data_IF_458988740457
#
_entry.id   IF_458988740457
#
_cell.length_a   1.000
_cell.length_b   1.000
_cell.length_c   1.000
_cell.angle_alpha   90.00
_cell.angle_beta   90.00
_cell.angle_gamma   90.00
#
_symmetry.space_group_name_H-M   'P 1'
#
loop_
_entity.id
_entity.type
_entity.pdbx_description
1 polymer ?
#
# COMPACT_ATOMS: atom_id res chain seq x y z
N UNK A 1 -4.49 -11.72 -6.45
CA UNK A 1 -3.27 -11.37 -5.61
C UNK A 1 -2.28 -10.24 -5.52
N UNK A 2 -1.78 -9.76 -4.49
CA UNK A 2 -0.41 -8.83 -4.32
C UNK A 2 0.25 -9.35 -3.28
N UNK A 3 1.56 -8.46 -3.80
CA UNK A 3 2.48 -8.76 -2.55
C UNK A 3 2.68 -7.43 -1.83
N UNK A 4 1.97 -7.29 -0.35
CA UNK A 4 1.62 -6.05 0.66
C UNK A 4 2.63 -6.04 1.87
N UNK A 5 2.82 -4.90 1.68
CA UNK A 5 3.59 -4.18 3.29
C UNK A 5 3.21 -3.37 4.03
N UNK A 6 3.08 -3.97 5.00
CA UNK A 6 2.39 -2.87 6.40
C UNK A 6 3.29 -2.21 6.99
N UNK A 7 3.37 -0.88 7.39
CA UNK A 7 4.00 0.15 8.12
C UNK A 7 3.15 0.27 9.06
N UNK A 8 3.51 0.27 10.31
CA UNK A 8 3.04 0.82 11.47
C UNK A 8 4.10 0.73 12.75
N UNK A 9 4.00 1.32 13.55
CA UNK A 9 4.57 1.54 14.94
C UNK A 9 4.86 0.38 15.70
N UNK A 10 5.21 -0.83 15.91
CA UNK A 10 5.65 -1.59 16.39
C UNK A 10 4.95 -1.95 18.13
N UNK A 11 4.08 -2.54 17.94
CA UNK A 11 3.75 -3.07 19.24
C UNK A 11 3.98 -4.34 20.40
N UNK A 12 4.33 -4.25 21.12
CA UNK A 12 4.98 -5.53 22.01
C UNK A 12 3.91 -6.90 22.23
N UNK A 13 4.14 -7.59 21.53
CA UNK A 13 2.98 -8.74 21.77
C UNK A 13 1.99 -8.80 20.66
N UNK A 14 1.50 -7.90 19.94
CA UNK A 14 0.65 -7.64 18.67
C UNK A 14 1.22 -8.32 17.36
N UNK A 15 0.48 -9.25 16.93
CA UNK A 15 0.48 -9.84 15.83
C UNK A 15 0.08 -9.44 14.43
N UNK A 16 0.18 -10.25 13.50
CA UNK A 16 0.16 -8.83 12.19
C UNK A 16 -1.20 -8.70 11.80
N UNK A 17 -2.13 -10.09 12.48
CA UNK A 17 -3.36 -9.43 12.20
C UNK A 17 -4.54 -8.06 13.10
N UNK A 18 -3.62 -8.43 14.05
CA UNK A 18 -4.24 -7.23 15.04
C UNK A 18 -3.94 -6.15 14.20
N UNK A 19 -2.05 -5.97 13.69
CA UNK A 19 -1.63 -4.85 13.29
C UNK A 19 -2.11 -4.12 11.95
N UNK A 20 -3.18 -5.27 11.35
CA UNK A 20 -3.45 -4.98 10.15
C UNK A 20 -4.93 -4.33 10.57
N UNK A 21 -5.96 -5.00 11.26
CA UNK A 21 -7.71 -4.72 11.44
C UNK A 21 -6.77 -3.06 12.35
N UNK A 22 -6.05 -3.04 12.95
CA UNK A 22 -5.53 -1.60 13.59
C UNK A 22 -5.51 -0.51 12.41
N UNK A 23 -4.46 -0.78 10.95
CA UNK A 23 -4.13 0.16 10.98
C UNK A 23 -5.05 0.25 9.87
N UNK A 24 -6.04 -0.35 9.01
CA UNK A 24 -7.01 -0.47 8.11
C UNK A 24 -8.85 -0.23 8.65
N UNK A 25 -8.75 -0.65 9.80
CA UNK A 25 -10.05 0.32 10.72
C UNK A 25 -10.61 1.18 10.59
N UNK A 26 -11.34 1.61 10.13
CA UNK A 26 -12.23 3.09 9.98
C UNK A 26 -12.12 3.71 11.52
N UNK A 27 -11.05 5.08 12.36
CA UNK A 27 -10.78 5.21 13.17
C UNK A 27 -12.31 5.74 13.95
N UNK A 28 -13.32 5.38 14.64
CA UNK A 28 -14.28 5.83 14.87
C UNK A 28 -14.65 7.03 15.15
N UNK A 29 -13.56 7.81 16.10
CA UNK A 29 -13.25 9.16 16.27
C UNK A 29 -12.22 10.00 15.39
N UNK A 30 -12.50 9.44 14.04
CA UNK A 30 -11.76 10.12 12.93
C UNK A 30 -12.50 11.53 13.26
N UNK A 31 -11.78 12.83 13.52
CA UNK A 31 -11.97 14.00 13.58
C UNK A 31 -11.97 14.51 12.19
N UNK A 32 -12.28 15.36 11.61
CA UNK A 32 -11.74 15.80 10.32
C UNK A 32 -10.96 17.00 10.12
N UNK A 33 -9.80 16.93 11.43
CA UNK A 33 -9.33 18.27 11.76
C UNK A 33 -7.84 17.96 12.89
N UNK A 34 -6.88 16.93 12.35
CA UNK A 34 -6.53 15.93 13.28
C UNK A 34 -4.90 16.66 12.47
N UNK A 35 -4.08 16.35 14.05
CA UNK A 35 -2.41 16.01 13.65
C UNK A 35 -2.58 15.15 12.85
N UNK A 36 -3.27 13.95 12.52
CA UNK A 36 -3.00 12.77 11.78
C UNK A 36 -3.29 12.82 10.33
N UNK A 37 -4.17 13.86 9.69
CA UNK A 37 -4.29 14.42 8.70
C UNK A 37 -2.90 15.21 8.22
N UNK A 38 -2.47 16.28 8.73
CA UNK A 38 -1.56 16.99 8.58
C UNK A 38 -0.63 15.86 7.91
N UNK A 39 -0.12 14.89 8.97
CA UNK A 39 0.94 14.02 8.42
C UNK A 39 0.77 13.63 7.56
N UNK A 40 -0.62 12.75 7.56
CA UNK A 40 -0.56 11.91 6.11
C UNK A 40 -0.45 12.41 4.66
N UNK A 41 -0.73 14.02 4.85
CA UNK A 41 -0.76 15.06 3.79
C UNK A 41 0.97 15.30 3.20
N UNK A 42 2.00 15.02 4.58
CA UNK A 42 3.10 15.45 5.23
C UNK A 42 4.06 14.24 4.47
N UNK A 43 3.29 13.15 4.68
CA UNK A 43 3.70 12.20 3.85
C UNK A 43 3.80 11.59 2.85
N UNK A 44 2.42 12.52 2.00
CA UNK A 44 2.51 11.92 0.75
C UNK A 44 2.92 12.86 -0.34
N UNK A 45 3.37 14.56 0.37
CA UNK A 45 4.25 14.78 -0.37
C UNK A 45 5.61 14.63 -0.19
N UNK A 46 6.05 13.94 0.64
CA UNK A 46 7.46 13.15 0.47
C UNK A 46 7.47 12.24 -0.40
N UNK A 47 6.11 11.53 -0.24
CA UNK A 47 6.60 10.02 -1.32
C UNK A 47 6.13 10.62 -2.41
N UNK A 48 5.81 11.55 -2.90
CA UNK A 48 5.40 12.38 -4.79
C UNK A 48 6.85 13.63 -4.65
N UNK A 49 7.50 13.70 -4.35
CA UNK A 49 9.01 14.55 -3.92
C UNK A 49 10.05 13.71 -4.49
N UNK A 50 9.54 12.30 -4.09
CA UNK A 50 10.63 11.33 -4.11
C UNK A 50 10.46 10.22 -5.61
N UNK A 51 9.37 10.63 -5.40
CA UNK A 51 9.18 9.82 -6.78
C UNK A 51 7.90 10.58 -7.50
N UNK A 52 8.25 11.79 -8.75
CA UNK A 52 7.28 12.47 -9.21
C UNK A 52 6.35 11.84 -10.02
N UNK A 53 5.99 10.22 -10.11
CA UNK A 53 4.98 9.74 -10.92
C UNK A 53 4.22 9.43 -9.73
N UNK A 54 4.53 8.92 -8.79
CA UNK A 54 3.12 9.06 -7.55
C UNK A 54 2.68 10.08 -7.57
N UNK A 55 0.37 9.97 -8.67
CA UNK A 55 -0.29 10.62 -8.00
C UNK A 55 -0.98 10.33 -7.21
N UNK A 56 -1.48 11.68 -6.60
CA UNK A 56 -2.77 11.49 -5.38
C UNK A 56 -4.26 11.02 -6.26
N UNK A 57 -4.55 10.14 -5.43
CA UNK A 57 -5.90 9.52 -5.75
C UNK A 57 -6.62 10.05 -4.46
N UNK A 58 -8.05 10.88 -4.83
CA UNK A 58 -8.94 10.95 -4.02
C UNK A 58 -10.21 10.46 -4.38
N UNK A 59 -11.07 9.96 -3.81
CA UNK A 59 -12.35 8.64 -4.06
C UNK A 59 -13.34 10.43 -3.78
N UNK A 60 -14.28 10.65 -4.80
CA UNK A 60 -14.98 11.06 -4.41
C UNK A 60 -16.23 10.58 -3.40
N UNK A 61 -16.63 10.72 -2.30
CA UNK A 61 -17.35 9.92 -1.50
C UNK A 61 -18.63 10.22 -1.70
N UNK A 62 -19.08 10.48 -2.65
CA UNK A 62 -20.33 10.77 -3.08
C UNK A 62 -20.16 9.88 -4.22
N UNK A 63 -19.54 9.61 -5.03
CA UNK A 63 -19.27 8.52 -6.27
C UNK A 63 -19.11 7.61 -5.86
N UNK A 64 -18.46 6.93 -4.39
CA UNK A 64 -18.32 6.06 -3.81
C UNK A 64 -19.31 5.76 -3.06
N UNK A 65 -20.20 6.35 -2.25
CA UNK A 65 -21.62 6.03 -1.33
C UNK A 65 -22.64 5.66 -2.40
N UNK A 66 -22.71 6.09 -4.07
CA UNK A 66 -23.55 5.65 -5.16
C UNK A 66 -23.12 4.31 -5.39
N UNK A 67 -22.33 4.20 -5.55
CA UNK A 67 -21.42 2.66 -6.02
C UNK A 67 -21.52 2.07 -4.86
N UNK A 68 -20.93 1.93 -3.70
CA UNK A 68 -20.80 0.88 -2.40
C UNK A 68 -22.31 0.96 -1.99
N UNK A 69 -22.96 1.52 -2.25
CA UNK A 69 -24.64 1.45 -1.60
C UNK A 69 -24.57 1.19 0.07
N UNK A 70 -23.55 2.94 0.40
CA UNK A 70 -23.22 3.17 1.86
C UNK A 70 -23.95 4.58 1.97
N UNK A 71 -24.02 4.72 3.20
CA UNK A 71 -24.32 6.02 3.75
C UNK A 71 -23.23 7.28 3.00
N UNK A 72 -23.28 8.43 3.07
CA UNK A 72 -22.48 9.40 2.67
C UNK A 72 -21.19 9.93 3.97
N UNK A 73 -22.04 9.34 4.86
CA UNK A 73 -21.08 9.66 6.15
C UNK A 73 -20.18 8.39 6.44
N UNK A 74 -20.70 7.32 6.13
CA UNK A 74 -19.60 6.00 5.78
C UNK A 74 -18.92 6.12 4.58
N UNK A 75 -18.87 6.20 3.55
CA UNK A 75 -18.20 6.26 2.58
C UNK A 75 -17.27 7.64 2.60
N UNK A 76 -18.05 8.87 3.68
CA UNK A 76 -16.76 9.38 3.94
C UNK A 76 -15.24 9.52 5.06
N UNK A 77 -15.78 7.89 5.65
CA UNK A 77 -14.75 7.52 7.00
C UNK A 77 -14.06 6.43 5.79
N UNK A 78 -14.67 5.83 4.97
CA UNK A 78 -14.08 4.86 4.29
C UNK A 78 -12.79 5.92 2.98
N UNK A 79 -13.06 7.37 2.66
CA UNK A 79 -12.39 7.38 1.76
C UNK A 79 -11.52 8.21 3.03
N UNK A 80 -11.28 8.00 4.20
CA UNK A 80 -10.83 9.11 5.06
C UNK A 80 -8.89 8.72 5.13
N UNK A 81 -8.49 7.97 4.18
CA UNK A 81 -6.73 7.33 3.38
C UNK A 81 -6.35 8.85 2.67
N UNK A 82 -5.51 8.46 2.02
CA UNK A 82 -4.78 9.14 1.30
C UNK A 82 -4.53 7.80 0.57
N UNK A 83 -4.03 7.75 -1.14
CA UNK A 83 -4.36 6.83 -1.80
C UNK A 83 -2.99 7.48 -2.86
N UNK A 84 -2.18 6.76 -3.25
CA UNK A 84 -1.31 7.32 -3.97
C UNK A 84 -0.84 6.02 -5.36
N UNK A 85 -1.24 6.56 -6.93
CA UNK A 85 -0.69 5.28 -7.28
C UNK A 85 0.11 6.25 -8.41
N UNK A 86 0.61 4.78 -9.28
CA UNK A 86 1.66 5.15 -10.15
C UNK A 86 0.09 5.73 -11.56
N UNK A 87 0.96 6.30 -12.54
CA UNK A 87 0.03 6.38 -13.48
C UNK A 87 -0.43 5.00 -14.67
N UNK A 88 -1.74 4.71 -14.70
CA UNK A 88 -2.08 3.72 -16.38
C UNK A 88 -0.85 3.36 -16.65
N UNK A 89 -0.23 3.72 -17.32
CA UNK A 89 0.97 3.22 -18.45
C UNK A 89 2.16 2.89 -17.68
N UNK A 90 1.97 2.96 -16.36
CA UNK A 90 3.42 2.25 -15.73
C UNK A 90 3.29 1.21 -15.56
N UNK A 91 3.89 0.47 -16.19
CA UNK A 91 3.60 -1.05 -15.52
C UNK A 91 3.70 -1.45 -13.91
N UNK A 92 4.53 -0.63 -13.40
CA UNK A 92 4.72 -1.58 -11.79
C UNK A 92 3.39 -1.64 -11.26
N UNK A 93 2.31 -0.46 -11.84
CA UNK A 93 1.06 -1.16 -10.81
C UNK A 93 1.19 -0.90 -9.17
N UNK A 94 2.07 -0.48 -8.67
CA UNK A 94 2.07 0.07 -7.28
C UNK A 94 0.90 1.00 -6.62
N UNK A 95 0.36 0.45 -5.69
CA UNK A 95 -0.27 1.30 -4.69
C UNK A 95 0.05 1.50 -3.57
N UNK A 96 -0.07 2.96 -2.68
CA UNK A 96 0.29 3.07 -1.77
C UNK A 96 -0.89 3.72 -1.21
N UNK A 97 -1.45 3.10 0.27
CA UNK A 97 -2.41 3.99 0.84
C UNK A 97 -1.56 4.02 2.10
N UNK A 98 -2.34 5.46 2.69
CA UNK A 98 -1.89 6.02 4.34
C UNK A 98 -3.10 6.43 4.72
N UNK A 99 -2.90 5.26 6.14
CA UNK A 99 -3.83 5.46 6.83
C UNK A 99 -3.78 6.47 8.06
N UNK A 100 -4.60 6.98 9.15
CA UNK A 100 -4.04 7.59 9.95
C UNK A 100 -2.82 6.69 11.33
N UNK A 101 -2.62 5.26 12.00
CA UNK A 101 -1.87 4.76 12.40
C UNK A 101 -0.70 3.62 11.33
N UNK A 102 -0.74 4.24 9.98
CA UNK A 102 0.05 3.31 9.28
C UNK A 102 0.14 3.54 7.91
N UNK A 103 1.03 3.02 6.95
CA UNK A 103 0.57 2.75 5.66
C UNK A 103 0.76 1.58 5.08
N UNK A 104 0.08 1.23 3.97
CA UNK A 104 0.03 -0.29 2.85
C UNK A 104 0.52 0.13 1.75
N UNK A 105 1.98 -0.55 1.10
CA UNK A 105 2.29 -1.08 0.02
C UNK A 105 1.83 -2.06 -0.88
N UNK A 106 1.12 -2.40 -2.10
CA UNK A 106 0.76 -2.69 -2.29
C UNK A 106 1.15 -3.13 -3.96
N UNK A 107 1.69 -3.95 -4.49
CA UNK A 107 2.61 -5.11 -5.25
C UNK A 107 1.97 -5.99 -6.01
N UNK A 108 1.53 -5.93 -7.68
CA UNK A 108 0.60 -6.49 -8.38
C UNK A 108 1.52 -7.90 -8.95
N UNK A 109 1.47 -9.25 -8.77
CA UNK A 109 2.31 -10.24 -8.91
C UNK A 109 2.56 -10.55 -10.58
N UNK A 110 2.60 -9.64 -11.12
CA UNK A 110 2.74 -9.70 -12.95
C UNK A 110 4.14 -9.10 -13.51
N UNK A 111 5.28 -8.77 -12.83
CA UNK A 111 6.98 -8.88 -12.52
C UNK A 111 7.90 -9.71 -12.76
N UNK A 112 7.73 -11.12 -13.65
CA UNK A 112 9.02 -11.99 -13.13
C UNK A 112 9.95 -11.31 -13.59
N UNK A 113 10.21 -11.01 -14.60
CA UNK A 113 11.67 -10.43 -15.67
C UNK A 113 11.97 -8.91 -14.80
N UNK A 114 11.08 -8.06 -14.20
CA UNK A 114 11.68 -6.76 -13.96
C UNK A 114 11.41 -6.71 -12.49
N UNK A 115 11.53 -8.17 -11.21
CA UNK A 115 11.19 -7.76 -10.19
C UNK A 115 12.11 -7.45 -9.34
N UNK A 116 13.66 -7.64 -10.06
CA UNK A 116 14.61 -6.35 -9.03
C UNK A 116 14.16 -5.00 -8.90
N UNK A 117 14.01 -4.25 -10.08
CA UNK A 117 13.76 -3.06 -10.56
C UNK A 117 12.37 -2.34 -9.57
N UNK A 118 11.33 -3.11 -10.18
CA UNK A 118 10.56 -2.98 -9.00
C UNK A 118 10.52 -3.03 -7.18
N UNK A 119 11.05 -4.23 -6.88
CA UNK A 119 11.48 -4.19 -5.74
C UNK A 119 12.59 -2.88 -5.25
N UNK A 120 12.98 -2.28 -6.16
CA UNK A 120 14.27 -1.54 -5.77
C UNK A 120 13.35 0.02 -5.49
N UNK A 121 12.58 -0.17 -6.62
CA UNK A 121 11.66 1.04 -6.33
C UNK A 121 10.75 1.11 -5.51
N UNK A 122 10.09 0.14 -4.41
CA UNK A 122 9.22 -0.21 -3.49
C UNK A 122 9.85 0.04 -2.50
N UNK A 123 11.72 -0.65 -2.20
CA UNK A 123 12.25 -0.37 -1.57
C UNK A 123 12.41 1.11 -1.00
N UNK A 124 12.81 1.80 -1.92
CA UNK A 124 12.94 3.46 -2.06
C UNK A 124 11.48 4.31 -1.46
N UNK A 125 10.84 3.59 -1.78
CA UNK A 125 8.95 4.43 -1.05
C UNK A 125 8.82 3.76 0.59
N UNK A 126 8.91 2.46 1.12
CA UNK A 126 9.20 2.21 2.05
C UNK A 126 10.29 2.57 3.07
N UNK A 127 11.73 3.36 2.58
CA UNK A 127 12.61 4.08 3.44
C UNK A 127 12.00 5.31 3.42
N UNK A 128 11.33 6.04 2.31
CA UNK A 128 10.91 7.09 2.40
C UNK A 128 9.56 7.46 3.58
N UNK A 129 9.10 6.43 3.74
CA UNK A 129 7.43 6.39 4.68
C UNK A 129 8.52 6.11 6.49
N UNK A 130 9.51 4.74 6.32
CA UNK A 130 10.25 4.58 7.76
C UNK A 130 11.59 5.98 8.32
N UNK A 131 11.70 6.57 7.23
CA UNK A 131 12.22 8.21 7.12
C UNK A 131 11.69 9.33 7.82
N UNK A 132 10.39 9.27 7.30
CA UNK A 132 9.65 10.53 7.62
C UNK A 132 8.54 10.02 8.58
N UNK A 133 8.27 9.11 9.38
CA UNK A 133 7.17 8.40 10.40
C UNK A 133 8.35 7.83 11.39
N UNK A 134 7.67 7.58 12.54
CA UNK A 134 8.17 5.99 13.44
C UNK A 134 7.64 5.21 12.78
N UNK A 135 7.37 4.97 11.54
CA UNK A 135 6.96 3.22 11.18
C UNK A 135 8.33 2.20 11.22
N UNK A 136 7.60 1.11 11.29
CA UNK A 136 8.07 -0.11 10.67
C UNK A 136 7.64 -0.26 9.93
N UNK A 137 8.31 -1.20 8.57
CA UNK A 137 8.17 -2.56 7.63
C UNK A 137 7.89 -3.41 8.34
N UNK A 138 6.17 -4.51 7.87
CA UNK A 138 6.79 -5.84 8.35
C UNK A 138 6.04 -6.16 7.02
N UNK A 139 7.00 -7.30 6.17
CA UNK A 139 6.34 -8.24 5.74
C UNK A 139 5.78 -9.45 5.80
N UNK A 140 4.16 -9.56 5.58
CA UNK A 140 3.77 -10.29 5.79
C UNK A 140 4.12 -11.87 5.06
N UNK A 141 4.50 -11.72 4.03
CA UNK A 141 5.04 -13.18 3.33
C UNK A 141 5.84 -13.77 3.53
N UNK A 142 6.75 -12.86 4.71
CA UNK A 142 8.10 -13.47 5.35
C UNK A 142 7.67 -13.35 6.71
N UNK A 143 7.12 -12.87 7.08
CA UNK A 143 6.37 -12.66 8.73
C UNK A 143 6.85 -12.47 9.51
N UNK A 144 7.58 -11.17 9.45
CA UNK A 144 8.58 -10.08 10.44
C UNK A 144 8.80 -8.93 9.99
N UNK A 145 9.20 -8.21 11.09
CA UNK A 145 9.49 -6.97 10.68
C UNK A 145 11.04 -6.88 9.67
N UNK A 146 10.76 -6.13 8.90
CA UNK A 146 11.82 -5.97 8.01
C UNK A 146 13.40 -4.72 7.85
N UNK A 147 14.32 -5.12 8.28
CA UNK A 147 15.86 -4.39 8.17
C UNK A 147 16.09 -4.08 6.75
N UNK A 148 15.25 -2.98 6.40
CA UNK A 148 15.65 -1.85 4.69
C UNK A 148 16.90 -1.64 4.61
N UNK A 149 17.96 -1.65 5.13
CA UNK A 149 19.21 -1.99 4.99
C UNK A 149 20.13 -2.85 4.34
N UNK A 150 19.10 -4.20 4.51
CA UNK A 150 19.92 -5.87 4.43
C UNK A 150 18.91 -6.74 4.01
N UNK A 151 17.14 -6.40 4.09
CA UNK A 151 16.87 -7.47 3.34
C UNK A 151 16.35 -7.18 2.22
N UNK A 152 16.44 -6.35 1.08
CA UNK A 152 16.07 -6.46 -0.38
C UNK A 152 16.06 -7.64 -1.00
N UNK A 153 17.18 -7.77 -0.80
CA UNK A 153 17.71 -9.37 -1.72
C UNK A 153 16.72 -10.66 -1.32
N UNK A 154 16.48 -10.66 -0.18
CA UNK A 154 15.65 -11.93 0.49
C UNK A 154 14.24 -11.81 0.33
N UNK A 155 13.53 -10.30 0.70
CA UNK A 155 12.27 -9.81 -0.58
C UNK A 155 11.69 -10.12 -1.79
N UNK A 156 13.00 -9.66 -2.54
CA UNK A 156 12.92 -9.60 -3.87
C UNK A 156 12.71 -11.38 -4.02
N UNK A 157 13.68 -12.18 -4.03
CA UNK A 157 13.56 -13.39 -4.10
C UNK A 157 12.08 -14.06 -3.48
N UNK A 158 11.59 -13.75 -1.88
CA UNK A 158 10.58 -13.93 -1.94
C UNK A 158 9.20 -13.39 -2.91
N UNK A 159 9.07 -12.36 -3.13
CA UNK A 159 8.33 -11.75 -4.74
C UNK A 159 8.90 -12.69 -6.00
N UNK A 160 9.81 -13.02 -6.16
CA UNK A 160 9.49 -13.51 -7.16
C UNK A 160 9.35 -15.08 -7.52
N UNK A 161 9.29 -15.55 -6.01
CA UNK A 161 9.10 -17.28 -5.93
C UNK A 161 7.23 -17.02 -6.44
N UNK A 162 6.47 -15.93 -5.15
CA UNK A 162 5.10 -15.87 -5.10
C UNK A 162 4.75 -15.49 -6.55
N UNK A 163 5.36 -14.21 -7.04
CA UNK A 163 4.85 -14.45 -8.87
C UNK A 163 4.89 -15.50 -9.77
N UNK A 164 6.09 -16.33 -9.75
CA UNK A 164 6.50 -17.82 -10.49
C UNK A 164 5.46 -18.83 -10.11
N UNK A 165 4.34 -19.08 -8.92
CA UNK A 165 3.80 -19.39 -8.41
C UNK A 165 2.19 -19.02 -8.81
N UNK A 166 2.29 -17.95 -8.85
CA UNK A 166 0.75 -16.75 -9.64
C UNK A 166 0.74 -17.36 -10.75
N UNK A 167 1.84 -16.78 -11.91
CA UNK A 167 1.65 -17.30 -13.04
C UNK A 167 1.46 -18.74 -13.46
N UNK A 168 2.07 -19.77 -13.02
CA UNK A 168 1.57 -21.11 -12.59
C UNK A 168 0.34 -21.42 -12.54
N UNK A 169 0.04 -21.03 -11.70
CA UNK A 169 -1.83 -20.69 -11.88
C UNK A 169 -2.36 -20.57 -12.53
N UNK A 170 -2.01 -19.05 -13.00
CA UNK A 170 -2.91 -18.61 -13.85
C UNK A 170 -2.39 -18.51 -15.48
N UNK A 171 -1.84 -19.82 -15.91
CA UNK A 171 -1.32 -19.89 -16.87
C UNK A 171 -2.68 -20.41 -18.04
N UNK A 172 -3.33 -20.37 -17.02
CA UNK A 172 -5.02 -20.60 -18.29
C UNK A 172 -6.04 -20.15 -18.04
N UNK A 173 -5.49 -18.81 -17.28
CA UNK A 173 -6.32 -17.35 -17.38
C UNK A 173 -6.06 -16.25 -18.01
N UNK A 174 -6.72 -15.40 -18.51
CA UNK A 174 -6.07 -14.29 -19.22
C UNK A 174 -5.53 -12.85 -18.15
N UNK A 175 -4.28 -12.40 -18.21
CA UNK A 175 -3.56 -11.61 -17.60
C UNK A 175 -4.91 -10.34 -17.46
N UNK A 176 -5.15 -10.02 -16.24
CA UNK A 176 -5.90 -8.85 -16.05
C UNK A 176 -5.40 -7.26 -17.07
N UNK A 177 -6.06 -6.78 -18.34
CA UNK A 177 -5.80 -5.73 -18.57
C UNK A 177 -5.35 -4.69 -18.46
N UNK A 178 -5.99 -4.29 -16.89
CA UNK A 178 -6.14 -3.04 -15.94
C UNK A 178 -5.82 -3.00 -15.10
N UNK A 179 -5.10 -2.43 -14.07
CA UNK A 179 -5.14 -2.37 -12.88
C UNK A 179 -6.04 -2.17 -11.84
N UNK A 180 -6.10 -2.87 -10.60
CA UNK A 180 -6.94 -3.31 -9.82
C UNK A 180 -7.76 -2.58 -8.96
N UNK A 181 -7.05 -1.29 -8.71
CA UNK A 181 -7.97 0.11 -8.47
C UNK A 181 -8.52 0.52 -9.46
N UNK A 182 -8.88 0.33 -10.89
CA UNK A 182 -9.95 0.87 -11.52
C UNK A 182 -11.24 0.54 -11.18
N UNK A 183 -11.30 -0.96 -10.11
CA UNK A 183 -12.71 -1.28 -10.37
C UNK A 183 -13.25 -0.78 -9.12
N UNK A 184 -13.02 0.97 -8.57
CA UNK A 184 -13.29 1.31 -7.26
C UNK A 184 -13.63 2.48 -7.78
#
# INVERSE_FOLDING_TARGET
MSYDFYLAVPREGEDADEMMERICAPSPEASPDTKADARRRELAEALVMSSPKLELFLPDPEEYAKQMSVSLDEAKRQCNNVELNVPEDDPSGIQIEIYEDGAMVTIPYWHDERASEFMQEVWGYLQVIERNTEYKTYDPQLDRWLDLSSDIEEVTSRYRNVVQKAQAQFANQAQPKKPWWKFW
#
